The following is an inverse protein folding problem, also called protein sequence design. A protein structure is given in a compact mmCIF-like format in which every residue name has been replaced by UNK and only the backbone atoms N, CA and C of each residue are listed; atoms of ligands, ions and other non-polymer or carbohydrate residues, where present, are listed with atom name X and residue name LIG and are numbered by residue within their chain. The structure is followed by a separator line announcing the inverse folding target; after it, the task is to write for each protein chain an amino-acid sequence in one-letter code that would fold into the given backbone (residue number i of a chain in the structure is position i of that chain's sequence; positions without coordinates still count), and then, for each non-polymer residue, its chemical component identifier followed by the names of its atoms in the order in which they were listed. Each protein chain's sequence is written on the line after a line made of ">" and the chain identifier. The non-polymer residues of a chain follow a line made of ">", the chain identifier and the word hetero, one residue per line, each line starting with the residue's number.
data_IF_432628347593
#
_entry.id   IF_432628347593
#
_cell.length_a   1.000
_cell.length_b   1.000
_cell.length_c   1.000
_cell.angle_alpha   90.00
_cell.angle_beta   90.00
_cell.angle_gamma   90.00
#
_symmetry.space_group_name_H-M   'P 1'
#
loop_
_entity.id
_entity.type
_entity.pdbx_description
1 polymer ?
#
# COMPACT_ATOMS: atom_id res chain seq x y z
N UNK A 1 -2.31 -7.79 16.97
CA UNK A 1 -1.19 -8.49 16.14
C UNK A 1 -2.21 -8.47 14.85
N UNK A 2 -0.72 -7.75 14.37
CA UNK A 2 -0.51 -7.49 12.62
C UNK A 2 0.31 -7.99 12.10
N UNK A 3 0.24 -9.01 10.98
CA UNK A 3 1.41 -9.79 10.51
C UNK A 3 2.19 -10.67 11.34
N UNK A 4 1.74 -11.04 12.64
CA UNK A 4 2.50 -12.15 13.01
C UNK A 4 3.24 -11.17 14.56
N UNK A 5 3.36 -9.43 14.31
CA UNK A 5 4.01 -8.67 15.69
C UNK A 5 2.79 -8.00 16.31
N UNK A 6 3.30 -8.35 17.63
CA UNK A 6 2.18 -7.34 18.43
C UNK A 6 2.99 -5.58 18.13
N UNK A 7 1.24 -5.49 18.62
CA UNK A 7 1.17 -3.48 18.47
C UNK A 7 -0.35 -3.56 19.33
N UNK A 8 0.06 -2.21 20.01
CA UNK A 8 -1.02 -1.50 21.05
C UNK A 8 -2.18 -1.28 20.35
N UNK A 9 -3.58 -0.46 20.59
CA UNK A 9 -4.32 0.18 20.44
C UNK A 9 -5.14 0.15 21.59
N UNK A 10 -5.73 1.97 21.62
CA UNK A 10 -6.55 2.24 22.34
C UNK A 10 -7.98 1.93 21.85
N UNK A 11 -8.85 0.82 22.90
CA UNK A 11 -10.11 0.88 22.62
C UNK A 11 -10.82 1.78 22.29
N UNK A 12 -11.79 2.04 21.35
CA UNK A 12 -13.16 2.99 20.51
C UNK A 12 -14.13 3.18 21.24
N UNK A 13 -14.14 1.71 23.02
CA UNK A 13 -15.71 1.85 22.89
C UNK A 13 -16.64 0.75 22.79
N UNK A 14 -17.83 0.66 23.45
CA UNK A 14 -18.66 -0.63 23.59
C UNK A 14 -19.23 -0.14 21.96
N UNK A 15 -19.96 1.11 21.45
CA UNK A 15 -20.88 1.17 20.93
C UNK A 15 -20.35 1.11 19.38
N UNK A 16 -19.17 1.46 18.75
CA UNK A 16 -18.29 1.17 17.76
C UNK A 16 -18.08 0.05 17.66
N UNK A 17 -17.70 -0.97 18.28
CA UNK A 17 -17.68 -2.47 18.57
C UNK A 17 -18.88 -3.05 17.92
N UNK A 18 -19.84 -2.54 18.92
CA UNK A 18 -20.76 -3.32 18.55
C UNK A 18 -21.87 -2.87 17.35
N UNK A 19 -21.66 -1.82 16.56
CA UNK A 19 -21.49 -1.13 15.48
C UNK A 19 -21.12 -1.91 13.75
N UNK A 20 -19.86 -2.26 14.40
CA UNK A 20 -18.89 -2.90 13.14
C UNK A 20 -19.50 -4.58 13.56
N UNK A 21 -19.38 -5.04 14.51
CA UNK A 21 -19.81 -6.66 14.67
C UNK A 21 -21.39 -6.58 13.93
N UNK A 22 -22.14 -5.95 14.36
CA UNK A 22 -23.48 -5.71 13.54
C UNK A 22 -23.61 -5.64 12.50
N UNK A 23 -22.78 -4.86 11.34
CA UNK A 23 -22.47 -4.04 10.28
C UNK A 23 -21.78 -5.67 9.60
N UNK A 24 -20.83 -6.11 9.90
CA UNK A 24 -20.25 -7.53 9.34
C UNK A 24 -20.80 -8.97 9.76
N UNK A 25 -21.98 -8.32 10.72
CA UNK A 25 -22.80 -10.16 11.20
C UNK A 25 -21.73 -11.74 11.49
N UNK A 26 -20.94 -10.75 12.24
CA UNK A 26 -19.71 -11.88 12.42
C UNK A 26 -19.20 -12.27 13.92
N UNK A 27 -18.47 -12.93 14.26
CA UNK A 27 -18.11 -12.96 15.60
C UNK A 27 -17.66 -11.25 15.90
N UNK A 28 -17.55 -10.96 17.04
CA UNK A 28 -17.42 -9.47 17.92
C UNK A 28 -15.93 -9.10 17.59
N UNK A 29 -16.00 -7.93 17.33
CA UNK A 29 -14.81 -7.20 17.02
C UNK A 29 -14.60 -6.20 17.71
N UNK A 30 -13.29 -5.47 18.17
CA UNK A 30 -13.51 -4.23 18.95
C UNK A 30 -12.94 -2.92 17.29
N UNK A 31 -12.84 -1.81 17.31
CA UNK A 31 -12.03 -0.89 16.82
C UNK A 31 -10.71 -0.44 17.46
N UNK A 32 -9.92 -0.05 17.37
CA UNK A 32 -8.94 0.20 18.29
C UNK A 32 -8.24 1.30 17.31
N UNK A 33 -7.42 2.54 17.94
CA UNK A 33 -6.84 3.65 17.61
C UNK A 33 -5.99 4.00 18.39
N UNK A 34 -4.19 3.93 17.05
CA UNK A 34 -2.59 3.81 17.45
C UNK A 34 -2.75 5.01 18.64
N UNK A 35 -2.37 5.40 19.34
CA UNK A 35 -1.92 6.49 20.21
C UNK A 35 -0.34 6.70 20.07
N UNK A 36 -0.11 8.33 19.54
CA UNK A 36 1.73 8.15 19.90
C UNK A 36 2.54 7.54 20.59
N UNK A 37 2.35 7.95 21.88
CA UNK A 37 2.57 7.39 23.04
C UNK A 37 3.14 5.83 23.16
N UNK A 38 2.51 5.05 22.07
CA UNK A 38 2.17 3.53 21.95
C UNK A 38 3.88 3.53 20.63
N UNK A 39 4.50 2.08 21.19
CA UNK A 39 5.04 1.87 20.30
C UNK A 39 4.86 0.97 19.15
N UNK A 40 5.40 1.79 18.05
CA UNK A 40 5.15 1.44 16.69
C UNK A 40 5.88 -0.33 16.14
N UNK A 41 5.14 -0.21 15.03
CA UNK A 41 5.81 -1.03 14.15
C UNK A 41 6.80 -0.85 13.44
N UNK A 42 7.85 -1.72 13.50
CA UNK A 42 8.78 -1.38 12.32
C UNK A 42 9.14 -1.97 11.08
N UNK A 43 9.07 -1.52 9.78
CA UNK A 43 9.48 -1.68 8.70
C UNK A 43 9.87 -3.00 7.89
N UNK A 44 10.78 -2.72 8.72
CA UNK A 44 12.36 -3.59 8.60
C UNK A 44 11.92 -5.22 8.88
N UNK A 45 11.01 -5.30 9.79
CA UNK A 45 10.69 -6.55 10.87
C UNK A 45 9.46 -7.14 9.69
N UNK A 46 9.15 -6.70 8.75
CA UNK A 46 7.95 -7.24 7.99
C UNK A 46 9.18 -7.39 6.29
N UNK A 47 10.03 -6.47 5.93
CA UNK A 47 10.68 -6.09 4.85
C UNK A 47 12.00 -6.05 5.40
N UNK A 48 13.13 -6.45 5.49
CA UNK A 48 14.36 -6.24 5.44
C UNK A 48 15.11 -5.21 5.04
N UNK A 49 14.48 -4.65 3.69
CA UNK A 49 14.74 -3.46 2.95
C UNK A 49 14.39 -1.98 3.31
N UNK A 50 13.75 -1.89 4.66
CA UNK A 50 13.45 -0.57 5.07
C UNK A 50 14.65 -0.73 6.37
N UNK A 51 14.71 0.91 6.42
CA UNK A 51 15.68 1.25 7.36
C UNK A 51 15.07 0.85 8.84
N UNK A 52 16.04 0.76 9.88
CA UNK A 52 15.40 0.66 11.35
C UNK A 52 14.40 1.35 11.97
N UNK A 53 14.77 2.87 11.25
CA UNK A 53 13.59 3.95 11.74
C UNK A 53 12.15 4.44 10.84
N UNK A 54 12.08 3.06 10.13
CA UNK A 54 10.76 3.32 9.35
C UNK A 54 9.79 2.51 9.98
N UNK A 55 9.14 3.41 10.19
CA UNK A 55 7.74 2.91 11.71
C UNK A 55 6.84 3.41 10.93
N UNK A 56 5.97 2.12 11.25
CA UNK A 56 4.46 2.01 11.05
C UNK A 56 3.07 1.57 12.19
N UNK A 57 2.53 2.48 12.36
CA UNK A 57 0.96 1.70 13.00
C UNK A 57 0.81 0.49 12.56
N UNK A 58 -0.52 0.39 11.43
CA UNK A 58 -1.66 -0.66 11.37
C UNK A 58 -1.44 -0.69 9.81
N UNK A 59 -0.77 0.09 9.07
CA UNK A 59 -0.36 -0.51 7.42
C UNK A 59 0.67 -1.47 7.52
N UNK A 60 0.45 -2.16 6.25
CA UNK A 60 1.15 -3.53 6.06
C UNK A 60 2.21 -3.71 6.26
N UNK A 61 3.57 -3.00 5.51
CA UNK A 61 4.95 -2.42 6.32
C UNK A 61 5.77 -1.48 5.47
N UNK A 62 4.46 -0.20 4.67
CA UNK A 62 5.03 0.79 4.59
C UNK A 62 4.42 2.02 4.91
N UNK A 63 4.82 3.20 5.24
CA UNK A 63 4.20 4.43 5.66
C UNK A 63 3.93 4.88 4.23
N UNK A 64 3.78 4.62 3.47
CA UNK A 64 3.35 5.44 1.31
C UNK A 64 3.39 4.47 1.00
N UNK A 65 2.40 4.21 0.14
CA UNK A 65 2.27 3.73 -1.16
C UNK A 65 2.08 4.49 -2.35
N UNK A 66 3.03 4.53 -3.48
CA UNK A 66 2.44 5.42 -4.52
C UNK A 66 2.24 4.61 -5.85
N UNK A 67 1.86 5.04 -6.83
CA UNK A 67 0.87 4.37 -7.70
C UNK A 67 0.60 5.24 -9.00
N UNK A 68 1.40 5.37 -9.77
CA UNK A 68 1.01 6.58 -11.16
C UNK A 68 -0.16 5.56 -11.77
N UNK A 69 -1.10 6.83 -12.47
CA UNK A 69 -2.40 6.85 -13.55
C UNK A 69 -2.17 5.50 -14.69
N UNK A 70 -1.29 6.50 -15.24
CA UNK A 70 -0.40 5.54 -16.55
C UNK A 70 0.00 4.26 -16.32
N UNK A 71 0.06 3.36 -14.75
CA UNK A 71 -0.02 1.89 -14.50
C UNK A 71 -1.15 1.64 -14.65
N UNK A 72 -2.51 2.23 -13.87
CA UNK A 72 -3.76 1.49 -13.76
C UNK A 72 -3.97 1.90 -14.82
N UNK A 73 -3.71 2.94 -15.90
CA UNK A 73 -4.07 2.89 -17.61
C UNK A 73 -3.82 1.40 -18.05
N UNK A 74 -2.79 1.41 -18.24
CA UNK A 74 -1.80 0.16 -18.58
C UNK A 74 -2.49 -1.49 -18.23
N UNK A 75 -2.71 -1.41 -16.88
CA UNK A 75 -3.46 -2.56 -16.53
C UNK A 75 -4.91 -2.82 -16.99
N UNK A 76 -5.29 -1.57 -17.03
CA UNK A 76 -7.04 -1.76 -17.10
C UNK A 76 -6.82 -1.54 -18.80
N UNK A 77 -6.16 -1.68 -19.94
CA UNK A 77 -5.90 -2.35 -20.89
C UNK A 77 -5.96 -3.60 -21.43
N UNK A 78 -5.56 -4.38 -20.26
CA UNK A 78 -5.21 -5.95 -20.10
C UNK A 78 -6.63 -6.75 -19.82
N UNK A 79 -7.99 -6.04 -18.58
CA UNK A 79 -8.74 -6.39 -18.25
C UNK A 79 -9.92 -6.09 -18.91
N UNK A 80 -10.92 -7.33 -18.96
CA UNK A 80 -12.51 -7.19 -19.55
C UNK A 80 -13.08 -6.46 -18.36
N UNK A 81 -12.92 -6.38 -17.17
CA UNK A 81 -13.39 -5.63 -16.37
C UNK A 81 -12.49 -4.91 -15.58
N UNK A 82 -12.56 -3.58 -15.90
CA UNK A 82 -11.96 -2.56 -15.19
C UNK A 82 -11.71 -2.33 -13.83
N UNK A 83 -10.91 -1.82 -13.22
CA UNK A 83 -10.53 -1.74 -11.56
C UNK A 83 -9.93 -0.34 -11.69
N UNK A 84 -10.34 0.18 -10.13
CA UNK A 84 -10.06 1.97 -9.83
C UNK A 84 -8.79 1.54 -9.10
N UNK A 85 -8.23 3.18 -8.99
CA UNK A 85 -7.33 2.54 -8.05
C UNK A 85 -7.35 2.45 -6.71
N UNK A 86 -8.66 2.66 -6.14
CA UNK A 86 -8.59 1.80 -4.92
C UNK A 86 -8.84 0.60 -4.51
N UNK A 87 -8.66 0.04 -5.59
CA UNK A 87 -8.48 -1.81 -5.35
C UNK A 87 -7.24 -1.79 -5.00
N UNK A 88 -6.19 -1.21 -5.29
CA UNK A 88 -4.88 -0.88 -4.66
C UNK A 88 -4.09 -0.48 -3.90
N UNK A 89 -5.50 0.60 -2.95
CA UNK A 89 -5.43 1.45 -1.99
C UNK A 89 -3.58 2.42 -1.67
N UNK A 90 -3.48 3.06 -2.72
CA UNK A 90 -2.44 3.98 -2.98
C UNK A 90 -2.63 4.99 -1.67
N UNK A 91 -1.58 5.95 -1.16
CA UNK A 91 -1.60 7.05 -0.41
C UNK A 91 -1.92 8.27 -1.33
N UNK A 92 -0.98 7.98 -2.46
CA UNK A 92 0.07 9.37 -3.40
C UNK A 92 -0.53 8.62 -4.78
N UNK A 93 -1.80 9.24 -5.59
CA UNK A 93 -1.63 8.85 -7.16
C UNK A 93 -0.93 10.21 -7.82
N UNK A 94 -0.02 9.83 -8.82
CA UNK A 94 0.24 10.42 -9.65
C UNK A 94 0.09 10.74 -11.29
N UNK A 95 0.26 11.64 -11.79
CA UNK A 95 -0.38 11.34 -13.26
C UNK A 95 1.17 12.00 -13.77
N UNK A 96 0.87 11.77 -15.62
CA UNK A 96 1.73 12.50 -16.25
C UNK A 96 3.48 12.32 -16.25
N UNK A 97 3.01 10.53 -16.12
CA UNK A 97 4.47 10.06 -15.98
C UNK A 97 4.27 8.81 -17.32
N UNK A 98 4.97 7.99 -16.97
CA UNK A 98 4.96 6.87 -18.21
C UNK A 98 4.28 5.72 -17.42
N UNK A 99 3.61 4.39 -17.62
CA UNK A 99 3.39 3.37 -16.84
C UNK A 99 4.66 2.57 -16.47
N UNK A 100 4.35 2.44 -15.03
CA UNK A 100 5.36 2.00 -13.89
C UNK A 100 6.81 2.62 -14.30
N UNK A 101 6.60 4.09 -14.13
CA UNK A 101 7.71 5.05 -13.86
C UNK A 101 8.29 4.97 -12.70
N UNK A 102 7.32 4.98 -11.89
CA UNK A 102 7.18 5.11 -10.17
C UNK A 102 8.08 3.78 -9.94
N UNK A 103 8.14 2.67 -10.12
CA UNK A 103 9.01 1.44 -10.11
C UNK A 103 10.77 1.91 -10.06
N UNK A 104 11.20 3.41 -10.69
CA UNK A 104 12.34 4.01 -10.81
C UNK A 104 12.66 4.97 -9.85
N UNK A 105 11.85 5.27 -9.15
CA UNK A 105 11.96 6.50 -8.62
C UNK A 105 12.63 5.95 -7.11
N UNK A 106 13.87 6.27 -6.93
CA UNK A 106 14.95 6.49 -5.46
C UNK A 106 14.11 7.59 -4.71
N UNK A 107 14.83 8.37 -5.05
CA UNK A 107 14.41 9.43 -4.12
C UNK A 107 13.61 10.62 -4.83
N UNK A 108 12.63 11.33 -4.29
CA UNK A 108 11.53 12.04 -4.64
C UNK A 108 11.64 12.92 -3.71
N UNK A 109 10.82 14.66 -4.39
CA UNK A 109 10.37 15.94 -3.17
C UNK A 109 9.40 15.99 -3.93
N UNK A 110 8.26 16.17 -3.09
CA UNK A 110 7.28 16.26 -3.94
C UNK A 110 6.42 17.64 -2.52
N UNK A 111 6.35 18.71 -2.71
CA UNK A 111 5.88 20.02 -1.76
C UNK A 111 7.40 20.21 -0.96
N UNK A 112 7.56 19.79 0.30
CA UNK A 112 8.33 20.10 1.09
C UNK A 112 8.91 18.65 1.83
N UNK A 113 8.06 17.28 1.33
CA UNK A 113 8.19 16.30 1.72
C UNK A 113 9.28 15.32 0.79
N UNK A 114 10.41 14.64 2.01
CA UNK A 114 11.42 14.37 0.97
C UNK A 114 11.23 12.37 1.25
N UNK A 115 11.15 11.58 -0.06
CA UNK A 115 10.90 10.63 0.06
C UNK A 115 11.96 9.18 -0.72
N UNK A 116 11.70 8.26 0.10
CA UNK A 116 12.97 7.06 -0.78
C UNK A 116 12.45 5.86 -0.83
N UNK A 117 12.18 5.58 -1.98
CA UNK A 117 11.92 4.19 -2.83
C UNK A 117 12.22 3.27 -2.40
N UNK A 118 11.50 2.03 -1.93
CA UNK A 118 12.11 1.28 -1.06
C UNK A 118 12.15 0.51 -1.59
N UNK A 119 10.67 -0.60 -1.74
CA UNK A 119 10.64 -1.79 -2.43
C UNK A 119 9.30 -1.38 -3.48
N UNK A 120 8.95 -2.53 -4.20
CA UNK A 120 7.58 -3.02 -5.29
C UNK A 120 6.76 -3.55 -4.34
N UNK A 121 5.15 -2.76 -4.42
CA UNK A 121 4.82 -3.20 -3.67
C UNK A 121 4.11 -4.86 -4.17
N UNK A 122 4.57 -5.49 -3.67
CA UNK A 122 3.75 -7.38 -3.85
C UNK A 122 2.05 -6.83 -3.47
N UNK A 123 1.30 -7.53 -4.45
CA UNK A 123 -0.35 -7.43 -4.85
C UNK A 123 -0.72 -8.73 -3.91
N UNK A 124 -1.73 -8.59 -3.26
CA UNK A 124 -2.38 -10.31 -2.95
C UNK A 124 -3.30 -9.99 -2.83
N UNK A 125 -4.42 -11.22 -2.78
CA UNK A 125 -5.93 -11.11 -3.11
C UNK A 125 -6.86 -9.91 -2.67
N UNK A 126 -6.45 -8.94 -1.29
CA UNK A 126 -7.16 -8.10 -1.12
C UNK A 126 -7.46 -7.14 -2.35
N UNK A 127 -6.41 -6.61 -3.79
CA UNK A 127 -6.99 -6.60 -5.00
C UNK A 127 -8.11 -6.59 -5.61
N UNK A 128 -8.78 -7.66 -5.48
CA UNK A 128 -9.50 -8.65 -6.35
C UNK A 128 -11.05 -8.21 -5.55
N UNK A 129 -11.09 -7.66 -3.94
CA UNK A 129 -12.03 -7.12 -3.80
C UNK A 129 -12.79 -5.71 -4.40
N UNK A 130 -14.20 -5.66 -4.78
CA UNK A 130 -14.99 -4.81 -5.25
C UNK A 130 -15.14 -3.31 -4.23
N UNK A 131 -14.56 -2.48 -4.43
CA UNK A 131 -14.71 -1.67 -3.46
C UNK A 131 -16.12 -0.83 -3.34
N UNK A 132 -16.69 -1.14 -4.46
CA UNK A 132 -18.09 -0.47 -4.48
C UNK A 132 -19.19 -1.50 -3.82
N UNK A 133 -18.78 -2.60 -3.44
CA UNK A 133 -19.73 -4.03 -2.95
C UNK A 133 -19.17 -4.65 -2.10
N UNK A 134 -17.95 -4.50 -2.17
CA UNK A 134 -17.29 -5.62 -0.80
C UNK A 134 -17.08 -7.17 -1.40
N UNK A 135 -17.57 -7.41 -2.56
CA UNK A 135 -17.77 -8.80 -3.30
C UNK A 135 -15.65 -9.24 -3.58
N UNK A 136 -15.66 -10.68 -3.27
CA UNK A 136 -14.05 -11.07 -3.70
C UNK A 136 -14.26 -11.33 -5.05
N UNK A 137 -13.77 -10.81 -5.54
CA UNK A 137 -13.55 -12.09 -7.23
C UNK A 137 -12.42 -12.80 -6.29
N UNK A 138 -12.53 -14.24 -7.19
CA UNK A 138 -11.27 -15.06 -6.79
C UNK A 138 -9.92 -14.88 -7.75
N UNK A 139 -9.98 -14.02 -8.76
CA UNK A 139 -8.81 -13.71 -9.81
C UNK A 139 -8.33 -12.75 -10.32
N UNK A 140 -9.63 -11.68 -10.68
CA UNK A 140 -9.07 -10.52 -11.32
C UNK A 140 -8.79 -9.35 -10.24
N UNK A 141 -7.81 -8.61 -10.48
CA UNK A 141 -7.02 -8.49 -11.31
C UNK A 141 -5.92 -9.25 -10.91
N UNK A 142 -5.84 -9.89 -9.81
CA UNK A 142 -4.79 -10.06 -9.49
C UNK A 142 -3.57 -11.36 -10.33
N UNK A 143 -4.66 -12.19 -11.38
CA UNK A 143 -4.16 -13.35 -12.66
C UNK A 143 -3.71 -12.25 -13.13
N UNK A 144 -4.50 -11.39 -14.03
CA UNK A 144 -3.77 -10.56 -15.17
C UNK A 144 -2.24 -9.97 -14.64
N UNK A 145 -2.32 -9.17 -13.90
CA UNK A 145 -1.02 -9.06 -13.08
C UNK A 145 0.09 -9.83 -12.86
N UNK A 146 0.16 -10.94 -12.67
CA UNK A 146 0.56 -12.47 -12.41
C UNK A 146 1.17 -12.39 -13.65
N UNK A 147 0.37 -12.48 -14.81
CA UNK A 147 1.19 -12.43 -16.06
C UNK A 147 2.04 -11.62 -16.66
N UNK A 148 2.32 -10.62 -16.62
CA UNK A 148 3.17 -9.51 -16.87
C UNK A 148 3.88 -8.67 -15.74
N UNK A 149 3.48 -8.68 -14.33
CA UNK A 149 4.48 -7.68 -13.30
C UNK A 149 5.24 -8.11 -12.34
N UNK A 150 5.50 -9.86 -12.62
CA UNK A 150 6.28 -10.40 -11.92
C UNK A 150 7.59 -10.52 -11.59
N UNK A 151 8.38 -9.73 -10.86
CA UNK A 151 9.55 -9.72 -10.49
C UNK A 151 10.37 -10.92 -10.88
N UNK A 152 11.78 -9.63 -11.09
CA UNK A 152 13.16 -10.65 -12.32
C UNK A 152 12.97 -11.67 -10.78
N UNK A 153 13.82 -12.64 -11.43
CA UNK A 153 14.20 -14.08 -11.12
C UNK A 153 15.36 -13.98 -9.50
N UNK A 154 15.99 -12.36 -9.92
CA UNK A 154 17.40 -12.76 -8.80
C UNK A 154 15.93 -12.03 -7.59
N UNK A 155 15.41 -11.39 -7.68
CA UNK A 155 14.54 -10.35 -6.35
C UNK A 155 13.02 -11.41 -5.78
N UNK A 156 13.11 -12.85 -6.79
CA UNK A 156 12.05 -13.83 -6.22
C UNK A 156 12.20 -14.27 -4.49
N UNK A 157 13.31 -14.14 -4.36
CA UNK A 157 13.71 -14.30 -2.09
C UNK A 157 12.72 -12.92 -1.61
N UNK A 158 12.71 -11.85 -2.11
CA UNK A 158 11.88 -11.19 -1.56
C UNK A 158 9.82 -11.06 -2.00
N UNK A 159 9.80 -11.27 -3.40
CA UNK A 159 8.39 -11.09 -3.55
C UNK A 159 7.73 -12.03 -3.51
N UNK A 160 8.49 -13.68 -4.07
CA UNK A 160 8.21 -15.15 -4.45
C UNK A 160 7.48 -14.41 -5.48
N UNK A 161 5.97 -15.34 -6.12
CA UNK A 161 5.53 -15.40 -6.88
C UNK A 161 4.22 -14.47 -7.15
N UNK A 162 4.50 -13.09 -6.31
CA UNK A 162 3.32 -11.54 -6.08
C UNK A 162 3.82 -10.95 -7.21
N UNK A 163 2.85 -10.44 -7.73
CA UNK A 163 3.33 -9.44 -8.75
C UNK A 163 3.35 -8.19 -8.26
N UNK A 164 4.29 -7.10 -8.79
CA UNK A 164 4.40 -5.88 -8.29
C UNK A 164 3.59 -4.81 -8.95
N UNK A 165 2.65 -3.71 -7.88
CA UNK A 165 2.10 -2.74 -8.71
C UNK A 165 2.11 -1.49 -7.11
N UNK A 166 2.65 -0.44 -7.92
CA UNK A 166 2.92 0.36 -7.45
C UNK A 166 4.30 0.20 -5.87
N UNK A 167 4.95 1.20 -5.65
CA UNK A 167 6.02 1.24 -4.90
C UNK A 167 5.94 2.11 -3.75
N UNK A 168 6.46 1.28 -2.38
CA UNK A 168 6.52 1.83 -1.05
C UNK A 168 7.58 3.24 -0.73
N UNK A 169 7.31 3.71 -0.35
CA UNK A 169 8.33 5.03 0.16
C UNK A 169 8.57 4.99 1.95
N UNK A 170 9.59 5.08 2.10
CA UNK A 170 9.73 5.45 3.30
C UNK A 170 10.08 7.19 3.23
N UNK A 171 10.01 7.85 4.97
CA UNK A 171 9.96 9.08 4.92
C UNK A 171 11.46 10.23 5.28
N UNK A 172 12.12 10.29 4.37
CA UNK A 172 13.41 11.21 4.62
C UNK A 172 12.79 12.20 5.80
N UNK A 173 12.16 13.03 5.25
CA UNK A 173 11.87 14.58 5.72
C UNK A 173 10.37 14.68 5.54
N UNK A 174 9.81 14.92 6.32
CA UNK A 174 8.44 15.45 6.88
C UNK A 174 8.30 16.61 5.86
N UNK A 175 6.96 16.80 5.14
CA UNK A 175 6.79 18.04 4.89
C UNK A 175 5.13 17.85 4.60
N UNK A 176 4.90 18.93 4.09
CA UNK A 176 3.03 19.22 3.47
C UNK A 176 3.19 19.12 2.13
N UNK A 177 2.17 17.86 1.62
CA UNK A 177 2.16 17.71 -0.07
C UNK A 177 0.74 18.05 -0.06
N UNK A 178 0.29 18.67 -1.34
CA UNK A 178 -1.05 18.84 -2.18
C UNK A 178 -1.18 18.63 -3.21
N UNK A 179 -2.52 18.05 -3.94
CA UNK A 179 -2.62 17.69 -5.23
C UNK A 179 -2.42 18.77 -6.28
N UNK A 180 -1.60 18.78 -7.30
CA UNK A 180 -1.05 19.96 -7.95
C UNK A 180 0.58 19.86 -8.06
N UNK A 181 0.92 19.35 -6.53
CA UNK A 181 2.20 19.63 -6.49
C UNK A 181 3.16 18.55 -7.60
N UNK A 182 4.27 19.23 -8.20
CA UNK A 182 5.08 18.68 -8.72
C UNK A 182 5.57 17.76 -7.90
N UNK A 183 5.92 15.85 -8.65
CA UNK A 183 7.13 15.16 -8.37
C UNK A 183 8.29 15.58 -8.96
N UNK A 184 9.51 15.43 -7.85
CA UNK A 184 10.74 15.92 -8.85
C UNK A 184 11.84 14.53 -8.30
N UNK A 185 12.61 14.17 -9.11
CA UNK A 185 13.23 13.50 -9.09
C UNK A 185 13.72 13.96 -8.51
N UNK A 186 14.69 13.15 -7.08
CA UNK A 186 16.40 13.76 -6.74
C UNK A 186 17.58 13.13 -7.50
N UNK A 187 18.64 14.07 -7.71
CA UNK A 187 19.69 13.27 -8.30
C UNK A 187 20.87 13.57 -7.63
#
# INVERSE_FOLDING_TARGET
>A
RIFGLDIQGRDCGDEVAQWITTFLNSEPYRLVHFEPSMVPRKSKDIINLFRTTDEVAYPDCSPVLILSEASLEDLNTRLEKKVKMQNFRPNILVTDCSAFEEDTWEEILIGDAEMKGTVCCARCILTTVNPDTGVLDRKEPLETLKSYRLCDPSEQHIYKSSPLFGRYFAINKTGTIQVGDPVYKMV
#
